data_IF_983805593001
#
_entry.id   IF_983805593001
#
_cell.length_a   1.000
_cell.length_b   1.000
_cell.length_c   1.000
_cell.angle_alpha   90.00
_cell.angle_beta   90.00
_cell.angle_gamma   90.00
#
_symmetry.space_group_name_H-M   'P 1'
#
loop_
_entity.id
_entity.type
_entity.pdbx_description
1 polymer ?
#
# COMPACT_ATOMS: atom_id res chain seq x y z
N UNK A 1 -24.65 61.03 -11.35
CA UNK A 1 -23.78 60.62 -12.33
C UNK A 1 -22.70 60.09 -11.60
N UNK A 2 -22.22 59.78 -10.95
CA UNK A 2 -21.17 59.03 -10.85
C UNK A 2 -20.19 58.13 -11.61
N UNK A 3 -19.21 58.60 -11.87
CA UNK A 3 -18.43 57.81 -13.57
C UNK A 3 -17.73 56.93 -13.00
N UNK A 4 -17.51 56.53 -14.27
CA UNK A 4 -16.80 54.97 -14.47
C UNK A 4 -15.48 54.61 -13.84
N UNK A 5 -15.41 55.76 -13.72
CA UNK A 5 -13.86 55.80 -13.41
C UNK A 5 -13.88 55.20 -11.60
N UNK A 6 -14.71 55.85 -10.68
CA UNK A 6 -15.21 55.24 -9.12
C UNK A 6 -15.09 53.73 -9.27
N UNK A 7 -15.86 52.35 -10.04
CA UNK A 7 -16.18 51.48 -10.05
C UNK A 7 -14.71 50.64 -10.20
N UNK A 8 -13.66 50.89 -10.47
CA UNK A 8 -12.20 50.30 -10.57
C UNK A 8 -11.31 49.86 -9.56
N UNK A 9 -11.76 51.27 -8.74
CA UNK A 9 -10.65 51.40 -7.21
C UNK A 9 -11.54 50.23 -5.82
N UNK A 10 -12.55 49.99 -6.66
CA UNK A 10 -12.84 48.73 -5.57
C UNK A 10 -12.86 47.46 -5.60
N UNK A 11 -11.69 47.05 -6.83
CA UNK A 11 -11.57 45.83 -7.03
C UNK A 11 -10.54 45.46 -6.94
N UNK A 12 -9.56 46.11 -5.92
CA UNK A 12 -8.38 46.28 -6.01
C UNK A 12 -7.76 46.25 -4.66
N UNK A 13 -8.02 45.10 -3.58
CA UNK A 13 -7.26 44.58 -2.82
C UNK A 13 -7.39 43.45 -1.88
N UNK A 14 -7.98 42.57 -2.77
CA UNK A 14 -8.25 41.02 -2.34
C UNK A 14 -7.61 40.46 -3.09
N UNK A 15 -6.50 40.01 -2.40
CA UNK A 15 -5.02 39.42 -3.60
C UNK A 15 -4.99 37.94 -2.42
N UNK A 16 -5.51 37.15 -2.72
CA UNK A 16 -5.53 35.59 -2.31
C UNK A 16 -4.51 35.37 -1.96
N UNK A 17 -3.12 35.67 -2.37
CA UNK A 17 -1.52 34.63 -2.77
C UNK A 17 -0.47 35.36 -1.98
N UNK A 18 -0.71 36.14 -1.31
CA UNK A 18 0.38 36.78 -0.34
C UNK A 18 1.50 35.64 0.19
N UNK A 19 2.13 34.62 -0.04
CA UNK A 19 3.19 33.96 0.29
C UNK A 19 2.90 34.40 1.62
N UNK A 20 2.45 32.84 2.34
CA UNK A 20 3.74 32.57 3.81
C UNK A 20 4.78 32.38 3.66
N UNK A 21 5.57 33.07 3.90
CA UNK A 21 7.19 32.65 4.14
C UNK A 21 7.12 31.35 4.78
N UNK A 22 7.83 30.44 4.44
CA UNK A 22 7.77 29.37 5.49
C UNK A 22 7.93 29.98 6.71
N UNK A 23 7.31 29.55 7.66
CA UNK A 23 7.63 30.17 9.28
C UNK A 23 9.38 29.21 9.26
N UNK A 24 10.09 30.35 9.69
CA UNK A 24 11.29 30.13 10.18
C UNK A 24 11.86 29.35 11.10
N UNK A 25 11.82 27.69 10.63
CA UNK A 25 12.07 26.76 11.47
C UNK A 25 13.15 26.74 12.20
N UNK A 26 13.19 26.23 13.65
CA UNK A 26 13.83 26.72 14.60
C UNK A 26 15.32 25.95 14.55
N UNK A 27 16.53 26.20 14.48
CA UNK A 27 17.83 24.95 13.82
C UNK A 27 17.71 24.12 14.72
N UNK A 28 17.23 23.74 15.84
CA UNK A 28 17.00 22.64 16.54
C UNK A 28 15.62 21.46 16.16
N UNK A 29 14.60 22.01 15.73
CA UNK A 29 13.81 21.60 15.06
C UNK A 29 13.92 21.47 13.34
N UNK A 30 14.26 22.04 13.02
CA UNK A 30 15.50 21.17 11.73
C UNK A 30 16.10 20.25 11.49
N UNK A 31 16.78 20.36 12.70
CA UNK A 31 18.12 19.74 13.13
C UNK A 31 17.47 18.40 13.70
N UNK A 32 16.77 18.02 14.37
CA UNK A 32 15.83 16.77 14.84
C UNK A 32 14.82 16.20 13.55
N UNK A 33 14.42 17.20 12.92
CA UNK A 33 13.69 16.99 11.45
C UNK A 33 14.75 15.73 10.37
N UNK A 34 15.73 16.54 10.10
CA UNK A 34 16.93 15.84 9.65
C UNK A 34 17.74 14.70 10.04
N UNK A 35 17.46 14.52 11.20
CA UNK A 35 17.85 12.99 11.81
C UNK A 35 17.00 12.13 11.69
N UNK A 36 15.68 12.64 12.75
CA UNK A 36 14.68 11.86 12.29
C UNK A 36 14.18 11.02 10.44
N UNK A 37 14.64 12.05 9.75
CA UNK A 37 14.22 11.32 8.09
C UNK A 37 15.74 10.39 7.91
N UNK A 38 16.66 11.18 8.20
CA UNK A 38 18.20 10.09 8.40
C UNK A 38 18.08 8.72 8.92
N UNK A 39 17.88 8.50 9.34
CA UNK A 39 17.33 7.07 10.71
C UNK A 39 15.94 6.67 10.68
N UNK A 40 14.84 7.26 9.82
CA UNK A 40 14.02 6.56 8.88
C UNK A 40 14.66 6.14 7.74
N UNK A 41 15.89 6.45 6.99
CA UNK A 41 16.00 6.49 5.84
C UNK A 41 16.49 4.86 5.94
N UNK A 42 17.76 5.18 7.03
CA UNK A 42 18.32 4.01 7.34
C UNK A 42 17.43 2.58 7.89
N UNK A 43 16.68 2.57 8.52
CA UNK A 43 15.33 1.39 8.85
C UNK A 43 14.95 1.22 7.24
N UNK A 44 14.21 2.08 6.88
CA UNK A 44 14.22 1.98 5.44
C UNK A 44 14.70 0.81 4.57
N UNK A 45 16.55 1.41 4.20
CA UNK A 45 17.29 0.82 3.53
C UNK A 45 17.67 -0.98 4.37
N UNK A 46 16.86 -1.39 5.48
CA UNK A 46 17.50 -2.51 6.15
C UNK A 46 15.52 -2.85 5.74
N UNK A 47 14.64 -2.40 5.42
CA UNK A 47 13.43 -3.45 5.32
C UNK A 47 12.92 -3.44 3.65
N UNK A 48 14.53 -2.82 2.78
CA UNK A 48 14.45 -3.22 1.66
C UNK A 48 14.22 -4.43 0.56
N UNK A 49 14.19 -5.47 1.48
CA UNK A 49 13.95 -6.41 0.66
C UNK A 49 13.00 -7.69 1.37
N UNK A 50 12.18 -7.11 2.62
CA UNK A 50 11.45 -8.21 3.13
C UNK A 50 10.67 -8.54 1.80
N UNK A 51 10.22 -10.49 1.81
CA UNK A 51 9.71 -11.07 1.08
C UNK A 51 8.39 -11.03 1.23
N UNK A 52 7.55 -10.68 -0.19
CA UNK A 52 6.01 -10.57 0.34
C UNK A 52 5.72 -12.36 0.16
N UNK A 53 4.40 -12.69 1.25
CA UNK A 53 4.08 -13.93 1.26
C UNK A 53 2.35 -14.09 0.95
N UNK A 54 2.12 -14.97 0.34
CA UNK A 54 0.56 -15.17 0.08
C UNK A 54 -0.19 -15.89 1.43
N UNK A 55 -0.86 -15.19 1.77
CA UNK A 55 -1.72 -15.60 3.17
C UNK A 55 -3.05 -15.58 2.60
N UNK A 56 -3.49 -16.78 3.38
CA UNK A 56 -5.17 -17.11 2.77
C UNK A 56 -6.36 -16.40 3.58
N UNK A 57 -7.20 -16.01 3.56
CA UNK A 57 -8.31 -16.21 3.98
C UNK A 57 -9.57 -16.93 4.46
N UNK A 58 -9.36 -18.40 5.15
CA UNK A 58 -10.13 -18.73 5.08
C UNK A 58 -11.84 -19.14 4.85
N UNK A 59 -11.83 -17.71 5.42
CA UNK A 59 -13.60 -17.15 5.46
C UNK A 59 -13.93 -16.42 3.96
N UNK A 60 -12.83 -16.42 3.48
CA UNK A 60 -13.62 -15.95 1.64
C UNK A 60 -13.46 -16.77 0.82
N UNK A 61 -12.30 -17.93 1.16
CA UNK A 61 -11.95 -19.16 0.19
C UNK A 61 -13.20 -19.82 0.13
N UNK A 62 -13.40 -19.87 -1.46
CA UNK A 62 -14.14 -20.83 -2.19
C UNK A 62 -14.64 -22.16 -1.72
N UNK A 63 -13.22 -22.93 -1.74
CA UNK A 63 -13.18 -24.20 -1.14
C UNK A 63 -13.52 -24.79 -0.06
N UNK A 64 -12.57 -24.08 1.17
CA UNK A 64 -13.19 -24.10 2.56
C UNK A 64 -14.94 -23.65 2.34
N UNK A 65 -14.96 -22.94 1.77
CA UNK A 65 -16.59 -22.65 1.80
C UNK A 65 -17.87 -23.74 1.74
N UNK A 66 -17.39 -24.09 0.13
CA UNK A 66 -18.27 -25.60 -0.25
C UNK A 66 -18.47 -25.77 -2.08
N UNK A 67 -17.75 -24.79 -2.36
CA UNK A 67 -17.52 -24.36 -3.42
C UNK A 67 -16.46 -25.49 -4.86
N UNK A 68 -16.40 -25.79 -5.46
CA UNK A 68 -14.91 -26.27 -5.71
C UNK A 68 -14.17 -25.64 -6.94
N UNK A 69 -12.73 -25.08 -6.26
CA UNK A 69 -12.10 -23.85 -6.28
C UNK A 69 -10.61 -24.56 -6.27
N UNK A 70 -10.00 -24.29 -7.31
CA UNK A 70 -8.40 -24.67 -7.35
C UNK A 70 -7.04 -23.48 -8.12
N UNK A 71 -8.52 -22.42 -8.52
CA UNK A 71 -7.40 -21.76 -9.76
C UNK A 71 -6.00 -20.96 -9.26
N UNK A 72 -6.17 -20.60 -7.49
CA UNK A 72 -4.34 -20.69 -7.07
C UNK A 72 -3.46 -21.92 -7.26
N UNK A 73 -4.06 -22.93 -6.90
CA UNK A 73 -3.01 -24.28 -7.75
C UNK A 73 -2.49 -24.37 -8.58
N UNK A 74 -3.38 -23.95 -10.37
CA UNK A 74 -3.63 -23.96 -11.26
C UNK A 74 -2.11 -22.43 -11.94
N UNK A 75 -2.31 -21.55 -11.20
CA UNK A 75 -2.20 -20.40 -11.38
C UNK A 75 -0.80 -19.83 -11.04
N UNK A 76 -0.26 -20.80 -10.08
CA UNK A 76 0.88 -20.90 -9.27
C UNK A 76 2.18 -21.20 -10.29
N UNK A 77 3.12 -20.06 -10.21
CA UNK A 77 4.39 -20.55 -11.48
C UNK A 77 5.57 -21.79 -10.51
N UNK A 78 5.46 -21.70 -9.20
CA UNK A 78 6.07 -22.33 -8.01
C UNK A 78 5.96 -23.72 -7.98
N UNK A 79 5.83 -24.55 -7.85
CA UNK A 79 5.54 -26.22 -8.05
C UNK A 79 5.52 -26.38 -6.52
N UNK A 80 4.95 -26.34 -6.11
CA UNK A 80 4.17 -27.45 -4.44
C UNK A 80 4.39 -26.13 -3.36
N UNK A 81 4.30 -24.35 -3.86
CA UNK A 81 4.24 -23.62 -3.27
C UNK A 81 2.64 -23.45 -2.46
N UNK A 82 1.70 -23.53 -3.79
CA UNK A 82 0.58 -23.97 -2.92
C UNK A 82 0.10 -25.39 -2.75
N UNK A 83 -0.60 -26.02 -2.20
CA UNK A 83 -1.11 -27.45 -1.98
C UNK A 83 -2.59 -27.48 -1.20
N UNK A 84 -3.58 -28.16 -1.77
CA UNK A 84 -4.78 -28.68 -1.07
C UNK A 84 -4.37 -29.94 0.07
N UNK A 85 -5.62 -29.35 0.98
CA UNK A 85 -5.45 -30.59 1.80
C UNK A 85 -6.70 -30.33 2.42
N UNK A 86 -7.38 -31.51 1.83
CA UNK A 86 -9.12 -31.31 1.92
C UNK A 86 -9.72 -30.24 1.14
N UNK A 87 -10.22 -29.53 2.17
CA UNK A 87 -11.19 -28.53 1.81
C UNK A 87 -10.19 -27.33 1.97
N UNK A 88 -8.96 -27.49 2.35
CA UNK A 88 -8.14 -26.14 2.85
C UNK A 88 -7.01 -26.17 1.60
N UNK A 89 -7.16 -24.63 1.50
CA UNK A 89 -5.96 -24.71 0.74
C UNK A 89 -4.17 -24.34 1.42
N UNK A 90 -3.05 -24.24 1.42
CA UNK A 90 -1.91 -24.24 2.51
C UNK A 90 -0.90 -23.72 1.11
N UNK A 91 -0.60 -22.33 2.08
CA UNK A 91 0.59 -22.00 1.20
C UNK A 91 1.69 -22.25 2.07
N UNK A 92 3.46 -23.03 1.35
CA UNK A 92 4.25 -23.25 1.97
C UNK A 92 5.22 -22.10 1.99
N UNK A 93 5.23 -21.74 2.92
CA UNK A 93 6.01 -20.63 3.32
C UNK A 93 7.57 -20.62 2.75
N UNK A 94 8.08 -21.79 2.52
CA UNK A 94 9.84 -22.11 2.04
C UNK A 94 9.66 -22.21 0.46
N UNK A 95 8.32 -21.97 0.14
CA UNK A 95 8.07 -21.88 -1.85
C UNK A 95 7.78 -20.63 -2.06
N UNK A 96 7.50 -20.04 -1.41
CA UNK A 96 6.20 -19.15 -1.94
C UNK A 96 7.48 -17.70 -2.21
N UNK A 97 7.40 -17.41 -3.28
CA UNK A 97 8.29 -16.08 -4.05
C UNK A 97 7.48 -15.67 -4.06
N UNK A 98 6.15 -14.69 -3.43
CA UNK A 98 5.58 -13.56 -3.28
C UNK A 98 5.29 -13.47 -4.75
N UNK A 99 5.26 -13.58 -5.70
CA UNK A 99 4.99 -13.46 -7.05
C UNK A 99 3.33 -12.65 -7.11
N UNK A 100 2.78 -13.26 -6.74
CA UNK A 100 1.01 -12.67 -6.52
C UNK A 100 -0.23 -13.60 -7.47
N UNK A 101 1.06 -13.93 -8.16
CA UNK A 101 -0.28 -14.62 -9.60
C UNK A 101 -1.54 -15.53 -8.63
N UNK A 102 -1.36 -16.14 -7.84
CA UNK A 102 -2.76 -16.30 -6.82
C UNK A 102 -3.49 -15.61 -6.29
N UNK A 103 -3.37 -14.05 -6.04
CA UNK A 103 -3.75 -13.22 -5.50
C UNK A 103 -4.47 -12.14 -6.68
N UNK A 104 -3.88 -11.57 -7.85
CA UNK A 104 -4.40 -11.91 -8.89
C UNK A 104 -5.85 -12.76 -9.75
N UNK A 105 -5.24 -13.61 -9.73
CA UNK A 105 -6.39 -14.93 -10.40
C UNK A 105 -7.46 -15.26 -9.27
N UNK A 106 -7.98 -15.20 -8.38
CA UNK A 106 -8.45 -15.80 -7.36
C UNK A 106 -10.19 -14.70 -7.68
N UNK A 107 -10.96 -15.95 -7.97
CA UNK A 107 -12.52 -15.74 -8.66
C UNK A 107 -13.14 -14.93 -7.34
N UNK A 108 -12.81 -15.19 -5.96
CA UNK A 108 -13.92 -15.19 -5.38
C UNK A 108 -14.31 -13.53 -5.21
N UNK A 109 -15.34 -13.32 -5.02
CA UNK A 109 -15.80 -12.04 -4.81
C UNK A 109 -15.25 -10.86 -3.53
N UNK A 110 -14.73 -11.34 -2.73
CA UNK A 110 -13.74 -10.35 -1.67
C UNK A 110 -12.56 -11.86 -1.79
N UNK A 111 -10.99 -11.33 -2.22
CA UNK A 111 -10.23 -11.87 -2.98
C UNK A 111 -9.89 -12.48 -1.37
N UNK A 112 -9.90 -13.60 -1.40
CA UNK A 112 -9.66 -14.64 -0.36
C UNK A 112 -7.82 -14.91 0.27
N UNK A 113 -6.83 -14.41 -1.11
CA UNK A 113 -5.79 -13.92 -0.88
C UNK A 113 -5.40 -12.54 -0.92
N UNK A 114 -3.86 -12.70 -0.33
CA UNK A 114 -3.16 -11.30 -0.11
C UNK A 114 -1.89 -11.70 -0.06
N UNK A 115 -1.46 -10.77 -0.42
CA UNK A 115 0.96 -10.70 -0.15
C UNK A 115 0.87 -9.75 0.71
N UNK A 116 1.60 -10.29 2.10
CA UNK A 116 1.99 -10.19 3.20
C UNK A 116 3.26 -9.93 3.21
N UNK A 117 4.25 -8.55 3.90
CA UNK A 117 5.14 -8.94 4.25
C UNK A 117 5.86 -9.81 5.58
N UNK A 118 6.76 -10.95 5.24
CA UNK A 118 7.28 -11.76 6.24
C UNK A 118 8.09 -10.99 6.84
N UNK A 119 7.36 -10.11 8.23
CA UNK A 119 8.02 -10.18 9.25
C UNK A 119 9.33 -11.40 9.95
N UNK A 120 10.59 -11.47 9.64
CA UNK A 120 11.30 -12.43 9.96
C UNK A 120 11.39 -12.16 11.78
#
# INVERSE_FOLDING_TARGET
>A
MITRRALLTLFRAAEPHASARPAEVPPDVAARARAFREAMAARGAADGDVPNRAVIAPRLCLLTLGTECGTCLERCPEPGAITQQGREIVVRAARCTGCGECVSSCPAPIPALALRPVTR
#
